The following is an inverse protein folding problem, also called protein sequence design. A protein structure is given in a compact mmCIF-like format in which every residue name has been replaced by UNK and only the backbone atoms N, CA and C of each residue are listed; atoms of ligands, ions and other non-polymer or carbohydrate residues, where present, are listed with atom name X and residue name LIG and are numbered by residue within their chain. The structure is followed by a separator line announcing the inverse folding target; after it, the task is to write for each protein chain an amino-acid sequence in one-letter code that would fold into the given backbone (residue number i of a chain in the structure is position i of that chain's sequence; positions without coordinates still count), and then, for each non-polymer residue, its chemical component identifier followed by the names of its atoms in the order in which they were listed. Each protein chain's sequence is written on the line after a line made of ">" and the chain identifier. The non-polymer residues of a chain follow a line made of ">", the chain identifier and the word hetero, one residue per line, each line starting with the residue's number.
data_IF_981125724455
#
_entry.id   IF_981125724455
#
_cell.length_a   1.000
_cell.length_b   1.000
_cell.length_c   1.000
_cell.angle_alpha   90.00
_cell.angle_beta   90.00
_cell.angle_gamma   90.00
#
_symmetry.space_group_name_H-M   'P 1'
#
loop_
_entity.id
_entity.type
_entity.pdbx_description
1 polymer ?
#
# COMPACT_ATOMS: atom_id res chain seq x y z
N UNK A 1 -28.47 -13.40 -61.90
CA UNK A 1 -28.82 -12.48 -63.47
C UNK A 1 -28.84 -11.02 -63.81
N UNK A 2 -27.16 -11.13 -64.60
CA UNK A 2 -26.12 -10.24 -64.61
C UNK A 2 -27.70 -8.84 -65.21
N UNK A 3 -26.96 -7.30 -64.93
CA UNK A 3 -26.99 -6.20 -66.02
C UNK A 3 -26.94 -5.27 -64.94
N UNK A 4 -25.51 -4.32 -64.55
CA UNK A 4 -24.70 -3.42 -65.76
C UNK A 4 -25.40 -2.21 -66.31
N UNK A 5 -24.89 -1.01 -65.63
CA UNK A 5 -24.45 0.09 -67.03
C UNK A 5 -23.76 0.93 -66.47
N UNK A 6 -22.71 1.55 -67.27
CA UNK A 6 -21.83 2.19 -67.15
C UNK A 6 -22.06 3.11 -68.09
N UNK A 7 -21.03 4.28 -68.45
CA UNK A 7 -21.52 5.58 -68.38
C UNK A 7 -20.56 6.28 -69.94
N UNK A 8 -20.85 7.81 -69.98
CA UNK A 8 -20.54 8.46 -70.87
C UNK A 8 -20.21 9.79 -70.78
N UNK A 9 -18.97 10.45 -71.16
CA UNK A 9 -18.29 11.82 -70.89
C UNK A 9 -18.39 13.09 -71.41
N UNK A 10 -17.76 14.33 -70.74
CA UNK A 10 -17.27 15.42 -71.86
C UNK A 10 -17.15 16.10 -71.50
N UNK A 11 -15.81 16.43 -72.05
CA UNK A 11 -14.29 16.88 -71.96
C UNK A 11 -14.59 18.38 -72.33
N UNK A 12 -13.47 19.19 -72.02
CA UNK A 12 -12.70 20.67 -72.11
C UNK A 12 -13.38 21.81 -71.89
N UNK A 13 -13.33 23.07 -71.47
CA UNK A 13 -12.73 23.85 -71.90
C UNK A 13 -11.86 24.81 -70.74
N UNK A 14 -10.47 25.20 -70.75
CA UNK A 14 -9.93 26.16 -70.26
C UNK A 14 -9.98 27.40 -71.04
N UNK A 15 -10.15 29.02 -70.84
CA UNK A 15 -8.93 29.38 -71.21
C UNK A 15 -8.27 30.70 -70.00
N UNK A 16 -6.67 30.82 -69.94
CA UNK A 16 -5.85 31.30 -68.92
C UNK A 16 -6.48 32.92 -69.19
N UNK A 17 -5.43 33.70 -68.18
CA UNK A 17 -5.11 35.16 -67.96
C UNK A 17 -5.72 35.93 -66.82
N UNK A 18 -5.10 36.17 -65.56
CA UNK A 18 -4.16 37.01 -65.71
C UNK A 18 -3.58 37.13 -64.39
N UNK A 19 -2.05 37.26 -64.27
CA UNK A 19 -1.50 37.31 -62.57
C UNK A 19 -2.08 38.83 -62.29
N UNK A 20 -2.49 38.70 -60.83
CA UNK A 20 -1.90 39.96 -60.24
C UNK A 20 -1.27 39.99 -58.75
N UNK A 21 -0.23 39.65 -58.67
CA UNK A 21 0.08 39.71 -57.46
C UNK A 21 0.13 40.89 -56.53
N UNK A 22 -0.99 40.79 -55.53
CA UNK A 22 -0.81 41.99 -53.99
C UNK A 22 -0.78 41.38 -52.69
N UNK A 23 0.63 41.35 -52.62
CA UNK A 23 0.90 41.11 -50.81
C UNK A 23 -0.10 40.76 -49.66
N UNK A 24 -0.86 39.78 -49.07
CA UNK A 24 -1.15 40.23 -47.79
C UNK A 24 -0.31 39.44 -47.18
N UNK A 25 0.06 40.29 -46.01
CA UNK A 25 0.85 39.88 -45.11
C UNK A 25 -0.06 38.80 -44.01
N UNK A 26 -0.35 37.52 -44.08
CA UNK A 26 -0.84 36.55 -43.05
C UNK A 26 -0.42 36.47 -42.01
N UNK A 27 -0.22 37.92 -40.98
CA UNK A 27 -0.03 37.20 -39.56
C UNK A 27 -0.38 35.87 -38.99
N UNK A 28 1.03 34.94 -39.03
CA UNK A 28 0.69 33.84 -38.45
C UNK A 28 0.23 33.92 -37.08
N UNK A 29 -1.04 33.95 -36.48
CA UNK A 29 -1.38 33.91 -35.06
C UNK A 29 -0.93 32.44 -34.71
N UNK A 30 0.74 32.42 -34.21
CA UNK A 30 1.23 31.08 -33.22
C UNK A 30 0.02 31.24 -32.14
N UNK A 31 -0.76 30.56 -32.56
CA UNK A 31 -1.99 29.91 -30.97
C UNK A 31 -0.12 29.41 -30.34
N UNK A 32 0.21 30.18 -28.95
CA UNK A 32 0.75 29.86 -28.17
C UNK A 32 -0.47 28.97 -27.06
N UNK A 33 -0.30 27.63 -27.09
CA UNK A 33 -1.21 27.02 -26.44
C UNK A 33 -0.39 27.46 -25.14
N UNK A 34 -1.15 27.98 -24.52
CA UNK A 34 -0.80 28.68 -22.85
C UNK A 34 -1.26 26.60 -22.49
N UNK A 35 -0.16 26.43 -22.32
CA UNK A 35 0.06 25.29 -21.11
C UNK A 35 -0.26 25.47 -19.72
N UNK A 36 -1.55 25.70 -19.46
CA UNK A 36 -2.05 26.36 -17.94
C UNK A 36 -1.56 25.07 -17.20
N UNK A 37 -0.01 25.69 -16.53
CA UNK A 37 0.10 24.99 -15.37
C UNK A 37 -1.26 24.90 -14.27
N UNK A 38 -1.94 24.09 -14.51
CA UNK A 38 -2.65 23.95 -13.29
C UNK A 38 -1.86 23.54 -11.91
N UNK A 39 -1.49 24.17 -11.33
CA UNK A 39 -0.89 23.85 -9.77
C UNK A 39 -1.46 22.80 -9.36
N UNK A 40 -0.85 21.69 -9.28
CA UNK A 40 -1.62 20.06 -8.98
C UNK A 40 -1.76 20.50 -7.30
N UNK A 41 -3.36 20.59 -6.68
CA UNK A 41 -3.56 20.49 -5.42
C UNK A 41 -2.41 20.22 -5.00
N UNK A 42 -1.82 20.46 -3.55
CA UNK A 42 -0.71 20.43 -2.38
C UNK A 42 -1.42 18.63 -2.10
N UNK A 43 -0.03 17.67 -2.12
CA UNK A 43 -0.54 16.21 -1.43
C UNK A 43 -2.29 15.99 -0.57
N UNK A 44 -1.80 17.13 0.56
CA UNK A 44 -2.65 16.86 1.68
C UNK A 44 -4.42 17.39 1.27
N UNK A 45 -4.78 18.02 -0.20
CA UNK A 45 -5.80 18.34 -0.12
C UNK A 45 -6.01 17.17 -1.56
N UNK A 46 -5.56 16.14 -1.96
CA UNK A 46 -5.51 15.57 -2.79
C UNK A 46 -5.91 13.75 -1.99
N UNK A 47 -5.30 13.78 -0.99
CA UNK A 47 -5.65 12.21 -0.21
C UNK A 47 -7.16 12.61 -0.07
N UNK A 48 -7.84 11.19 0.14
CA UNK A 48 -9.26 10.89 0.12
C UNK A 48 -9.61 11.52 2.06
N UNK A 49 -10.76 12.28 1.97
CA UNK A 49 -10.95 12.28 3.23
C UNK A 49 -11.26 10.83 4.18
N UNK A 50 -10.96 11.00 4.93
CA UNK A 50 -10.72 9.75 6.11
C UNK A 50 -9.59 8.58 5.73
N UNK A 51 -8.82 8.91 5.11
CA UNK A 51 -7.53 8.03 4.60
C UNK A 51 -7.46 7.54 6.54
N UNK A 52 -6.98 6.30 6.05
CA UNK A 52 -6.29 5.50 7.10
C UNK A 52 -4.59 5.27 7.16
N UNK A 53 -3.43 6.18 7.35
CA UNK A 53 -2.42 4.97 7.35
C UNK A 53 -2.60 3.95 7.96
N UNK A 54 -1.98 2.64 7.15
CA UNK A 54 -2.51 1.59 7.99
C UNK A 54 -1.25 1.00 8.98
N UNK A 55 -0.15 1.83 8.63
CA UNK A 55 1.20 1.12 9.63
C UNK A 55 2.39 1.79 9.86
N UNK A 56 2.15 2.37 11.06
CA UNK A 56 2.89 3.04 11.52
C UNK A 56 3.71 2.38 12.95
N UNK A 57 4.79 2.68 13.29
CA UNK A 57 5.51 2.89 14.92
C UNK A 57 5.67 3.66 15.67
N UNK A 58 5.27 3.88 17.10
CA UNK A 58 6.04 4.39 18.09
C UNK A 58 6.75 4.43 19.06
N UNK A 59 7.39 4.59 19.23
CA UNK A 59 9.38 3.88 19.45
C UNK A 59 9.55 5.36 20.94
N UNK A 60 9.46 4.71 22.46
CA UNK A 60 10.09 5.47 23.40
C UNK A 60 11.08 4.69 24.13
N UNK A 61 12.05 4.48 23.85
CA UNK A 61 13.08 3.50 24.47
C UNK A 61 13.71 3.83 25.71
N UNK A 62 13.47 4.94 25.86
CA UNK A 62 13.54 5.89 27.50
C UNK A 62 12.48 5.16 28.22
N UNK A 63 11.24 5.50 28.17
CA UNK A 63 10.54 4.92 28.78
C UNK A 63 9.54 3.63 28.64
N UNK A 64 10.18 2.68 28.03
CA UNK A 64 9.85 1.24 27.39
C UNK A 64 10.77 0.39 27.69
N UNK A 65 11.19 -0.27 28.10
CA UNK A 65 12.07 -1.53 27.79
C UNK A 65 11.80 -2.26 26.49
N UNK A 66 13.41 -2.56 25.68
CA UNK A 66 13.91 -2.34 24.56
C UNK A 66 14.40 -4.20 24.90
N UNK A 67 13.37 -4.85 24.02
CA UNK A 67 13.54 -6.17 23.86
C UNK A 67 14.96 -6.55 24.46
N UNK A 68 15.24 -8.09 24.72
CA UNK A 68 17.02 -8.27 24.28
C UNK A 68 17.45 -8.73 23.23
N UNK A 69 15.79 -9.51 22.31
CA UNK A 69 16.69 -9.64 20.97
C UNK A 69 16.49 -8.47 19.71
N UNK A 70 16.33 -7.24 20.46
CA UNK A 70 16.06 -5.96 19.14
C UNK A 70 17.09 -6.25 18.35
N UNK A 71 17.41 -6.29 17.12
CA UNK A 71 18.11 -6.04 15.91
C UNK A 71 18.67 -4.83 16.00
N UNK A 72 18.28 -3.51 16.56
CA UNK A 72 18.44 -1.78 16.81
C UNK A 72 17.96 -1.48 17.81
N UNK A 73 18.82 -0.85 17.87
CA UNK A 73 18.35 0.66 18.70
C UNK A 73 17.61 1.74 17.81
N UNK A 74 16.58 1.90 18.54
CA UNK A 74 16.12 3.15 17.56
C UNK A 74 16.26 4.46 18.45
N UNK A 75 16.02 5.40 17.91
CA UNK A 75 15.45 6.99 18.37
C UNK A 75 14.02 7.03 18.86
N UNK A 76 14.04 7.90 19.52
CA UNK A 76 12.71 8.16 19.91
C UNK A 76 11.70 8.78 18.94
N UNK A 77 10.58 8.57 18.79
CA UNK A 77 9.46 8.93 18.22
C UNK A 77 7.95 8.45 18.49
N UNK A 78 7.51 9.77 18.77
CA UNK A 78 6.29 9.80 19.97
C UNK A 78 4.74 9.59 18.83
N UNK A 79 3.95 9.36 19.31
CA UNK A 79 2.32 9.52 18.82
C UNK A 79 2.12 10.76 18.67
N UNK A 80 2.49 11.93 19.22
CA UNK A 80 2.31 13.40 19.01
C UNK A 80 3.24 13.81 17.34
N UNK A 81 4.44 13.56 17.73
CA UNK A 81 5.23 13.54 15.94
C UNK A 81 4.85 12.27 14.65
N UNK A 82 3.77 11.65 15.15
CA UNK A 82 3.67 10.78 14.49
C UNK A 82 1.93 11.23 13.44
N UNK A 83 1.33 11.99 14.85
CA UNK A 83 -0.39 12.97 14.43
C UNK A 83 0.29 13.81 13.25
N UNK A 84 1.45 14.63 13.77
CA UNK A 84 1.84 15.60 13.78
C UNK A 84 2.30 15.67 11.84
N UNK A 85 3.25 14.37 11.66
CA UNK A 85 3.38 13.62 10.30
C UNK A 85 2.39 13.92 9.62
N UNK A 86 1.50 13.01 9.89
CA UNK A 86 0.31 12.92 8.82
C UNK A 86 -0.53 13.80 8.96
N UNK A 87 -0.76 14.72 9.99
CA UNK A 87 -0.79 16.04 9.24
C UNK A 87 -0.66 17.13 7.72
N UNK A 88 0.82 16.54 7.72
CA UNK A 88 1.42 17.26 6.50
C UNK A 88 0.69 16.35 5.40
N UNK A 89 0.47 15.57 5.62
CA UNK A 89 -0.31 14.64 4.51
C UNK A 89 -2.39 14.50 4.54
N UNK A 90 -2.69 15.21 5.73
CA UNK A 90 -3.77 15.27 5.37
C UNK A 90 -4.46 13.87 5.81
N UNK A 91 -3.55 13.50 6.74
CA UNK A 91 -4.47 11.88 7.14
C UNK A 91 -4.89 12.08 8.41
N UNK A 92 -6.19 11.40 9.08
CA UNK A 92 -6.55 11.71 10.47
C UNK A 92 -6.21 10.35 11.18
N UNK A 93 -6.35 9.06 10.38
CA UNK A 93 -6.49 8.14 11.13
C UNK A 93 -5.26 6.99 11.27
N UNK A 94 -4.86 6.32 11.83
CA UNK A 94 -3.75 5.74 12.14
C UNK A 94 -3.86 4.18 12.78
N UNK A 95 -3.09 3.49 12.37
CA UNK A 95 -2.65 1.88 12.54
C UNK A 95 -1.49 2.06 13.52
N UNK A 96 -1.40 1.71 14.18
CA UNK A 96 0.18 1.54 15.50
C UNK A 96 -0.09 -0.08 15.34
N UNK A 97 1.37 -0.28 14.53
CA UNK A 97 1.23 -1.82 14.85
C UNK A 97 3.09 -1.76 15.82
N UNK A 98 2.89 -2.63 16.16
CA UNK A 98 4.16 -3.13 17.38
C UNK A 98 5.33 -3.36 16.62
N UNK A 99 6.28 -2.80 16.58
CA UNK A 99 7.53 -2.80 16.17
C UNK A 99 8.39 -4.25 16.94
N UNK A 100 9.07 -4.90 16.74
CA UNK A 100 10.14 -6.22 16.96
C UNK A 100 10.93 -5.57 17.86
N UNK A 101 11.34 -4.17 17.71
CA UNK A 101 12.21 -3.92 18.87
C UNK A 101 11.72 -4.25 20.63
N UNK A 102 10.32 -4.11 20.72
CA UNK A 102 9.98 -4.08 22.32
C UNK A 102 9.16 -5.69 22.29
N UNK A 103 9.22 -6.37 21.21
CA UNK A 103 8.83 -7.75 21.21
C UNK A 103 7.20 -7.77 21.94
N UNK A 104 7.02 -8.83 22.50
CA UNK A 104 5.53 -9.04 23.06
C UNK A 104 5.33 -7.74 24.18
N UNK A 105 6.23 -6.70 24.49
CA UNK A 105 5.60 -5.42 25.30
C UNK A 105 5.14 -4.77 24.62
N UNK A 106 3.59 -4.53 24.51
CA UNK A 106 2.85 -3.69 23.74
C UNK A 106 3.00 -2.23 24.70
N UNK A 107 3.53 -2.48 25.85
CA UNK A 107 3.29 -1.21 26.56
C UNK A 107 2.95 0.19 25.54
N UNK A 108 4.33 0.89 25.15
CA UNK A 108 4.48 1.87 24.25
C UNK A 108 3.29 1.82 22.85
N UNK A 109 2.87 1.28 22.50
CA UNK A 109 1.79 1.10 21.80
C UNK A 109 0.36 1.33 22.56
N UNK A 110 -0.13 0.52 23.11
CA UNK A 110 -1.17 0.75 23.76
C UNK A 110 -1.46 2.32 24.78
N UNK A 111 -0.30 2.87 24.91
CA UNK A 111 -0.35 3.80 25.68
C UNK A 111 -0.53 4.43 24.63
N UNK A 112 0.44 5.03 23.54
CA UNK A 112 -0.17 5.81 22.51
C UNK A 112 -1.79 5.35 21.78
N UNK A 113 -1.93 4.40 22.21
CA UNK A 113 -3.35 3.98 21.37
C UNK A 113 -4.68 4.67 21.98
N UNK A 114 -4.35 4.76 23.59
CA UNK A 114 -5.38 5.87 24.48
C UNK A 114 -5.28 6.93 23.83
N UNK A 115 -3.82 8.00 23.72
CA UNK A 115 -4.15 9.55 23.75
C UNK A 115 -5.26 9.28 22.48
N UNK A 116 -4.49 8.66 21.23
CA UNK A 116 -5.30 9.16 19.88
C UNK A 116 -6.69 8.42 20.05
N UNK A 117 -7.10 7.83 20.98
CA UNK A 117 -8.73 6.81 21.59
C UNK A 117 -9.42 5.86 19.96
N UNK A 118 -10.13 5.11 20.09
CA UNK A 118 -10.79 4.26 18.98
C UNK A 118 -11.47 4.81 17.96
N UNK A 119 -11.59 6.31 18.16
CA UNK A 119 -12.33 6.68 16.65
C UNK A 119 -11.69 7.06 15.59
N UNK A 120 -10.48 7.41 15.89
CA UNK A 120 -9.39 7.24 14.86
C UNK A 120 -8.38 6.81 15.18
N UNK A 121 -7.35 5.67 16.08
CA UNK A 121 -6.59 4.91 16.00
C UNK A 121 -6.92 3.50 15.90
N UNK A 122 -6.16 2.72 15.65
CA UNK A 122 -6.24 1.25 15.76
C UNK A 122 -4.92 0.68 16.39
N UNK A 123 -5.09 -0.87 16.50
CA UNK A 123 -3.81 -1.27 17.31
C UNK A 123 -3.22 -2.59 16.74
N UNK A 124 -2.20 -2.66 15.94
CA UNK A 124 -1.45 -4.10 15.71
C UNK A 124 -0.87 -4.80 16.82
N UNK A 125 -1.04 -5.53 17.77
CA UNK A 125 0.14 -6.11 18.61
C UNK A 125 0.71 -7.10 18.29
N UNK A 126 1.69 -7.74 19.59
CA UNK A 126 2.40 -8.89 19.05
C UNK A 126 2.28 -9.45 20.34
N UNK A 127 1.73 -11.00 20.13
CA UNK A 127 1.38 -11.53 21.76
C UNK A 127 2.11 -12.75 21.29
N UNK A 128 2.09 -13.78 22.85
CA UNK A 128 2.72 -14.89 22.36
C UNK A 128 0.85 -15.70 22.59
N UNK A 129 0.89 -16.50 21.65
CA UNK A 129 -0.70 -17.19 22.08
C UNK A 129 -0.85 -18.21 22.66
N UNK A 130 0.39 -18.60 23.36
CA UNK A 130 0.20 -19.36 24.53
C UNK A 130 0.34 -19.28 25.93
N UNK A 131 0.55 -17.74 25.93
CA UNK A 131 0.37 -16.78 27.16
C UNK A 131 -0.15 -15.32 26.89
N UNK A 132 -1.20 -15.27 26.60
CA UNK A 132 -2.49 -14.55 26.72
C UNK A 132 -3.52 -14.76 27.15
N UNK A 133 -4.40 -14.03 27.98
CA UNK A 133 -5.56 -13.81 28.44
C UNK A 133 -6.39 -13.14 28.26
N UNK A 134 -7.97 -14.06 28.08
CA UNK A 134 -9.07 -13.34 27.26
C UNK A 134 -9.78 -12.04 27.50
N UNK A 135 -9.36 -11.50 28.87
CA UNK A 135 -9.79 -10.18 29.51
C UNK A 135 -8.69 -9.20 29.09
N UNK A 136 -7.49 -9.51 29.09
CA UNK A 136 -6.45 -8.16 28.31
C UNK A 136 -6.95 -8.39 26.96
N UNK A 137 -7.13 -9.24 26.16
CA UNK A 137 -7.69 -9.15 24.68
C UNK A 137 -9.05 -8.58 24.51
N UNK A 138 -9.76 -8.66 25.31
CA UNK A 138 -11.17 -7.53 26.15
C UNK A 138 -10.79 -5.87 26.18
N UNK A 139 -9.69 -6.19 26.79
CA UNK A 139 -9.48 -4.41 27.29
C UNK A 139 -8.86 -4.07 26.23
N UNK A 140 -7.51 -4.64 25.04
CA UNK A 140 -7.06 -4.01 24.31
C UNK A 140 -8.42 -4.05 23.29
N UNK A 141 -9.12 -4.54 22.68
CA UNK A 141 -10.35 -4.57 21.84
C UNK A 141 -10.72 -3.39 22.08
N UNK A 142 -11.52 -3.11 23.49
CA UNK A 142 -11.90 -1.76 23.38
C UNK A 142 -10.87 -0.67 23.56
N UNK A 143 -10.05 -0.70 23.65
CA UNK A 143 -8.62 0.43 23.20
C UNK A 143 -8.92 0.50 22.09
N UNK A 144 -9.09 -0.49 21.20
CA UNK A 144 -9.02 -0.19 19.68
C UNK A 144 -7.71 -1.06 18.81
N UNK A 145 -7.10 -1.80 19.37
CA UNK A 145 -6.91 -3.25 19.01
C UNK A 145 -7.31 -3.77 17.77
N UNK A 146 -7.27 -4.19 16.69
CA UNK A 146 -7.97 -5.14 15.91
C UNK A 146 -7.32 -5.99 14.83
N UNK A 147 -5.81 -6.35 15.17
CA UNK A 147 -4.88 -6.96 14.61
C UNK A 147 -3.38 -7.64 15.61
N UNK A 148 -3.08 -8.58 15.12
CA UNK A 148 -1.93 -9.45 15.68
C UNK A 148 -0.87 -9.37 14.55
N UNK A 149 0.30 -9.52 15.26
CA UNK A 149 1.54 -9.42 14.01
C UNK A 149 2.22 -10.58 13.97
N UNK A 150 2.80 -11.22 13.17
CA UNK A 150 3.11 -11.88 12.75
C UNK A 150 4.68 -11.49 12.19
N UNK A 151 5.96 -11.29 12.48
CA UNK A 151 7.01 -10.50 11.93
C UNK A 151 8.34 -11.68 11.42
N UNK A 152 8.94 -11.79 10.17
CA UNK A 152 9.57 -12.86 10.19
C UNK A 152 10.64 -12.07 9.57
N UNK A 153 10.29 -11.32 8.44
CA UNK A 153 10.97 -10.78 7.18
C UNK A 153 12.48 -10.06 7.91
N UNK A 154 11.84 -9.36 8.99
CA UNK A 154 12.49 -7.75 9.49
C UNK A 154 13.34 -8.64 10.54
N UNK A 155 12.98 -9.57 11.25
CA UNK A 155 14.29 -10.53 11.99
C UNK A 155 14.92 -11.65 11.39
N UNK A 156 14.99 -11.58 9.99
CA UNK A 156 15.32 -12.49 9.74
C UNK A 156 15.44 -14.18 9.51
N UNK A 157 13.85 -14.39 9.95
CA UNK A 157 13.71 -15.54 10.28
C UNK A 157 13.17 -16.37 9.16
N UNK A 158 13.54 -17.48 8.59
CA UNK A 158 12.76 -18.58 7.69
C UNK A 158 11.90 -19.52 8.78
N UNK A 159 10.49 -19.60 8.35
CA UNK A 159 10.16 -20.60 9.05
C UNK A 159 9.78 -22.14 7.63
N UNK A 160 9.47 -22.99 8.04
CA UNK A 160 8.82 -24.38 7.29
C UNK A 160 7.72 -23.98 7.19
N UNK A 161 7.06 -24.38 6.29
CA UNK A 161 5.39 -24.62 6.17
C UNK A 161 4.47 -24.94 7.00
N UNK A 162 5.14 -25.85 7.59
CA UNK A 162 4.76 -26.47 9.16
C UNK A 162 4.63 -25.74 10.07
N UNK A 163 5.90 -24.89 10.46
CA UNK A 163 6.15 -24.33 11.74
C UNK A 163 5.21 -22.67 11.14
N UNK A 164 5.38 -22.38 10.24
CA UNK A 164 4.51 -20.89 9.65
C UNK A 164 3.01 -21.39 9.31
N UNK A 165 1.91 -22.42 9.23
CA UNK A 165 0.90 -23.04 9.40
C UNK A 165 0.59 -22.97 11.26
N UNK A 166 1.32 -23.94 11.76
CA UNK A 166 1.52 -23.64 13.34
C UNK A 166 1.76 -22.38 13.65
N UNK A 167 1.99 -21.91 13.36
CA UNK A 167 2.10 -20.10 14.05
C UNK A 167 1.18 -19.56 13.99
N UNK A 168 0.68 -19.78 12.67
CA UNK A 168 -0.64 -18.78 12.06
C UNK A 168 -1.52 -19.35 12.81
N UNK A 169 -2.11 -20.70 12.64
CA UNK A 169 -3.45 -21.19 13.12
C UNK A 169 -3.23 -21.07 14.90
N UNK A 170 -2.27 -21.19 15.44
CA UNK A 170 -2.42 -20.45 16.91
C UNK A 170 -2.69 -19.22 16.87
N UNK A 171 -1.79 -18.24 16.53
CA UNK A 171 -2.56 -16.50 16.57
C UNK A 171 -4.18 -16.32 16.01
N UNK A 172 -4.63 -17.45 15.14
CA UNK A 172 -5.94 -17.17 14.65
C UNK A 172 -6.67 -17.65 15.66
N UNK A 173 -6.38 -18.90 16.20
CA UNK A 173 -7.03 -19.32 17.49
C UNK A 173 -7.35 -18.19 18.72
N UNK A 174 -6.73 -17.68 19.18
CA UNK A 174 -6.88 -16.24 20.08
C UNK A 174 -8.03 -15.50 19.70
N UNK A 175 -7.17 -15.02 18.20
CA UNK A 175 -7.85 -13.73 17.91
C UNK A 175 -9.09 -13.75 16.99
N UNK A 176 -9.63 -15.17 16.54
CA UNK A 176 -10.99 -15.22 15.85
C UNK A 176 -12.06 -14.62 16.63
N UNK A 177 -12.71 -14.74 17.92
CA UNK A 177 -13.94 -14.35 18.88
C UNK A 177 -13.65 -12.65 18.47
N UNK A 178 -12.64 -11.63 18.23
CA UNK A 178 -12.17 -10.49 18.02
C UNK A 178 -12.50 -10.10 16.66
N UNK A 179 -12.56 -11.04 15.47
CA UNK A 179 -12.54 -10.53 14.54
C UNK A 179 -11.34 -9.56 14.01
N UNK A 180 -10.32 -10.04 14.71
CA UNK A 180 -8.86 -9.30 14.34
C UNK A 180 -8.45 -9.69 13.32
N UNK A 181 -7.66 -9.31 12.64
CA UNK A 181 -6.69 -9.31 11.58
C UNK A 181 -5.53 -9.54 11.98
N UNK A 182 -4.80 -10.67 11.02
CA UNK A 182 -3.33 -11.60 11.13
C UNK A 182 -2.89 -10.67 10.48
N UNK A 183 -1.82 -9.82 10.76
CA UNK A 183 -0.56 -8.78 10.21
C UNK A 183 0.83 -9.87 9.57
N UNK A 184 1.27 -10.07 8.90
CA UNK A 184 2.33 -11.43 8.22
C UNK A 184 3.28 -10.26 7.82
N UNK A 185 4.51 -10.15 7.76
CA UNK A 185 5.63 -9.52 7.20
C UNK A 185 6.43 -10.75 7.21
N UNK A 186 6.63 -11.48 5.54
CA UNK A 186 7.68 -12.18 5.32
C UNK A 186 8.10 -12.18 4.30
N UNK A 187 9.34 -12.61 3.88
CA UNK A 187 9.30 -12.68 2.28
C UNK A 187 8.82 -13.21 0.95
N UNK A 188 8.44 -12.43 -0.04
CA UNK A 188 7.24 -12.82 -1.54
C UNK A 188 7.55 -14.11 -1.67
N UNK A 189 8.87 -14.60 -1.73
CA UNK A 189 9.23 -16.07 -1.56
C UNK A 189 8.80 -17.31 -0.60
N UNK A 190 8.24 -16.91 0.25
CA UNK A 190 7.62 -17.73 1.28
C UNK A 190 6.25 -17.52 1.15
N UNK A 191 5.46 -17.03 0.55
CA UNK A 191 4.20 -16.28 -0.04
C UNK A 191 3.10 -17.68 -0.25
N UNK A 192 3.58 -18.53 -1.15
CA UNK A 192 3.00 -19.83 -1.30
C UNK A 192 2.96 -20.88 -0.20
N UNK A 193 3.71 -20.68 0.79
CA UNK A 193 3.10 -21.30 2.09
C UNK A 193 1.91 -21.02 2.64
N UNK A 194 1.34 -19.57 2.56
CA UNK A 194 0.01 -19.32 2.96
C UNK A 194 -1.09 -19.61 2.24
N UNK A 195 -0.86 -20.10 0.97
CA UNK A 195 -2.13 -20.33 0.06
C UNK A 195 -2.65 -22.05 0.88
N UNK A 196 -1.80 -22.41 1.29
CA UNK A 196 -2.66 -23.95 2.09
C UNK A 196 -3.63 -23.75 3.72
N UNK A 197 -2.84 -22.71 4.75
CA UNK A 197 -3.55 -22.25 5.96
C UNK A 197 -4.05 -21.01 5.60
N UNK A 198 -4.18 -20.00 4.82
CA UNK A 198 -5.16 -18.80 4.46
C UNK A 198 -6.30 -19.38 4.75
N UNK A 199 -7.10 -20.16 4.30
CA UNK A 199 -8.12 -21.17 4.19
C UNK A 199 -9.26 -21.25 5.65
N UNK A 200 -7.99 -21.56 6.17
CA UNK A 200 -8.19 -22.83 7.60
C UNK A 200 -8.08 -21.48 9.18
N UNK A 201 -7.63 -20.11 8.40
CA UNK A 201 -7.69 -18.98 9.57
C UNK A 201 -8.63 -18.81 10.08
N UNK A 202 -10.29 -18.72 9.31
CA UNK A 202 -11.44 -18.10 10.12
C UNK A 202 -10.85 -16.78 10.18
N UNK A 203 -10.16 -15.82 10.02
CA UNK A 203 -9.91 -14.64 10.46
C UNK A 203 -9.06 -14.26 8.56
N UNK A 204 -8.78 -12.64 8.58
CA UNK A 204 -8.59 -11.96 7.57
C UNK A 204 -6.97 -12.46 7.87
N UNK A 205 -6.41 -11.70 6.95
CA UNK A 205 -4.49 -12.12 6.47
C UNK A 205 -4.50 -10.70 5.88
N UNK A 206 -3.62 -10.01 6.71
CA UNK A 206 -2.89 -8.84 5.89
C UNK A 206 -1.06 -8.84 5.50
N UNK A 207 -1.31 -8.41 4.52
CA UNK A 207 0.80 -9.01 4.08
C UNK A 207 1.02 -7.63 3.93
N UNK A 208 2.30 -7.49 4.99
CA UNK A 208 2.89 -6.19 4.89
C UNK A 208 3.97 -5.71 3.62
N UNK A 209 4.10 -4.63 2.89
CA UNK A 209 5.24 -4.22 2.48
C UNK A 209 4.93 -4.42 1.07
N UNK A 210 3.85 -5.11 0.02
CA UNK A 210 4.08 -5.24 -1.07
C UNK A 210 4.25 -7.07 -1.04
N UNK A 211 4.84 -7.36 -0.08
CA UNK A 211 4.36 -9.10 0.19
C UNK A 211 6.19 -9.26 0.76
N UNK A 212 6.78 -8.32 0.71
CA UNK A 212 8.22 -8.49 0.79
C UNK A 212 9.38 -8.45 -0.20
N UNK A 213 8.95 -8.27 -1.51
CA UNK A 213 9.77 -8.75 -2.67
C UNK A 213 11.29 -8.44 -2.50
N UNK A 214 11.95 -9.34 -3.15
CA UNK A 214 13.26 -8.83 -3.50
C UNK A 214 13.61 -8.03 -4.65
N UNK A 215 14.19 -6.80 -4.68
CA UNK A 215 14.08 -6.48 -5.90
C UNK A 215 15.68 -6.09 -6.59
N UNK A 216 16.39 -6.54 -5.54
CA UNK A 216 17.98 -5.85 -5.48
C UNK A 216 18.62 -6.35 -7.21
N UNK A 217 18.16 -7.51 -7.39
CA UNK A 217 18.92 -7.62 -8.97
C UNK A 217 17.90 -7.38 -9.94
N UNK A 218 16.81 -6.19 -10.01
CA UNK A 218 15.87 -6.14 -11.12
C UNK A 218 16.98 -4.99 -11.60
N UNK A 219 17.02 -4.73 -13.18
CA UNK A 219 17.54 -4.07 -13.89
C UNK A 219 16.57 -3.24 -14.47
N UNK A 220 16.70 -1.90 -14.25
CA UNK A 220 15.61 -0.68 -14.50
C UNK A 220 15.85 -0.50 -15.81
N UNK A 221 17.06 -0.80 -16.53
CA UNK A 221 17.67 0.18 -17.85
C UNK A 221 16.83 -0.66 -18.99
N UNK A 222 16.31 -2.18 -19.03
CA UNK A 222 16.21 -3.13 -20.27
C UNK A 222 14.40 -3.76 -19.55
N UNK A 223 13.86 -3.42 -20.60
CA UNK A 223 12.43 -4.01 -20.54
C UNK A 223 11.68 -3.33 -19.55
N UNK A 224 10.32 -3.37 -19.61
CA UNK A 224 9.08 -3.29 -18.67
C UNK A 224 9.34 -4.66 -17.45
N UNK A 225 9.26 -4.51 -16.33
CA UNK A 225 9.62 -4.92 -15.08
C UNK A 225 7.99 -5.80 -14.91
N UNK A 226 8.18 -7.04 -15.15
CA UNK A 226 7.15 -8.44 -14.99
C UNK A 226 7.26 -9.25 -14.07
N UNK A 227 6.12 -8.54 -12.83
CA UNK A 227 6.14 -8.92 -11.49
C UNK A 227 5.88 -10.18 -10.89
N UNK A 228 5.95 -10.81 -12.16
CA UNK A 228 5.07 -12.13 -12.08
C UNK A 228 6.46 -13.10 -12.12
N UNK A 229 7.76 -12.70 -12.84
CA UNK A 229 9.01 -13.25 -12.38
C UNK A 229 9.83 -13.19 -11.33
N UNK A 230 8.59 -12.51 -9.95
CA UNK A 230 9.07 -12.57 -8.64
C UNK A 230 8.79 -14.11 -8.07
N UNK A 231 9.63 -14.78 -7.18
CA UNK A 231 9.45 -15.90 -6.64
C UNK A 231 8.27 -15.76 -5.80
N UNK A 232 7.10 -15.95 -5.73
CA UNK A 232 5.37 -16.04 -5.06
C UNK A 232 4.78 -14.86 -5.65
N UNK A 233 5.30 -14.33 -6.31
CA UNK A 233 4.21 -13.00 -6.97
C UNK A 233 2.80 -13.92 -6.97
N UNK A 234 2.69 -14.84 -8.01
CA UNK A 234 1.46 -15.24 -8.78
C UNK A 234 0.45 -16.16 -7.21
N UNK A 235 1.28 -16.37 -6.14
CA UNK A 235 0.83 -16.85 -5.01
C UNK A 235 0.42 -15.96 -4.31
N UNK A 236 0.97 -14.67 -4.58
CA UNK A 236 -0.10 -13.01 -3.82
C UNK A 236 -1.02 -12.87 -4.52
N UNK A 237 -1.42 -13.04 -6.06
CA UNK A 237 -2.11 -12.35 -6.81
C UNK A 237 -3.48 -13.13 -6.57
N UNK A 238 -3.36 -15.01 -6.17
CA UNK A 238 -3.69 -15.80 -6.00
C UNK A 238 -4.55 -15.79 -4.81
N UNK A 239 -3.79 -15.33 -3.83
CA UNK A 239 -4.53 -15.03 -1.89
C UNK A 239 -5.48 -13.61 -2.03
N UNK A 240 -5.23 -12.63 -2.92
CA UNK A 240 -5.77 -11.25 -3.00
C UNK A 240 -7.22 -11.81 -3.68
N UNK A 241 -7.13 -12.60 -4.71
CA UNK A 241 -8.30 -12.79 -5.41
C UNK A 241 -9.11 -13.81 -4.83
N UNK A 242 -8.46 -14.75 -4.06
CA UNK A 242 -9.03 -15.48 -2.43
C UNK A 242 -10.27 -14.94 -1.62
N UNK A 243 -9.76 -13.33 -1.16
CA UNK A 243 -10.57 -12.51 -0.37
C UNK A 243 -10.54 -12.17 0.73
N UNK A 244 -10.15 -12.79 1.46
CA UNK A 244 -9.73 -12.86 2.66
C UNK A 244 -8.07 -12.47 2.99
N UNK A 245 -7.37 -12.43 2.12
CA UNK A 245 -6.18 -11.52 2.29
C UNK A 245 -6.17 -10.12 1.23
N UNK A 246 -5.62 -8.98 2.52
CA UNK A 246 -5.61 -7.99 2.24
C UNK A 246 -3.66 -7.96 2.13
N UNK A 247 -3.38 -6.70 1.55
CA UNK A 247 -1.51 -6.33 1.06
C UNK A 247 -1.77 -4.67 0.88
N UNK A 248 -0.53 -4.50 1.88
CA UNK A 248 0.22 -3.07 2.18
C UNK A 248 1.01 -2.77 1.42
N UNK A 249 0.62 -1.45 1.06
CA UNK A 249 1.39 -0.77 -0.51
C UNK A 249 2.19 0.04 0.50
N UNK A 250 3.31 0.28 0.81
CA UNK A 250 3.86 0.80 1.83
C UNK A 250 5.56 0.44 2.09
N UNK A 251 6.21 1.23 2.27
CA UNK A 251 7.35 1.26 2.71
C UNK A 251 8.65 1.36 1.42
N UNK A 252 8.21 1.93 0.64
CA UNK A 252 9.06 1.71 -1.05
C UNK A 252 10.55 1.54 -0.53
N UNK A 253 11.00 2.46 0.05
CA UNK A 253 12.61 2.83 0.91
C UNK A 253 13.03 1.65 1.12
N UNK A 254 12.42 0.40 2.00
CA UNK A 254 13.26 -0.71 1.97
C UNK A 254 13.08 -2.05 0.83
N UNK A 255 12.23 -1.69 -0.08
CA UNK A 255 11.78 -2.31 -1.37
C UNK A 255 12.74 -1.84 -2.65
N UNK A 256 12.70 -1.22 -2.91
CA UNK A 256 13.27 -0.57 -4.56
C UNK A 256 14.18 0.41 -4.15
N UNK A 257 15.32 0.42 -5.23
CA UNK A 257 16.57 1.14 -5.33
C UNK A 257 15.72 2.01 -6.67
N UNK A 258 15.36 1.74 -7.44
CA UNK A 258 14.43 2.86 -8.33
C UNK A 258 13.79 4.40 -7.80
N UNK A 259 14.41 5.74 -7.68
CA UNK A 259 13.41 6.25 -7.34
C UNK A 259 12.08 6.94 -7.71
N UNK A 260 11.84 6.48 -9.05
CA UNK A 260 10.38 6.08 -9.73
C UNK A 260 10.06 5.24 -9.58
N UNK A 261 10.06 4.06 -8.44
CA UNK A 261 9.34 3.30 -8.32
C UNK A 261 8.55 2.14 -8.99
N UNK A 262 9.33 2.48 -10.56
CA UNK A 262 8.52 1.71 -11.59
C UNK A 262 8.35 0.56 -11.25
N UNK A 263 9.07 -0.43 -10.53
CA UNK A 263 8.89 -1.78 -10.34
C UNK A 263 7.71 -2.01 -9.30
N UNK A 264 7.58 -1.11 -8.41
CA UNK A 264 6.50 -1.30 -7.47
C UNK A 264 5.24 -0.69 -7.92
N UNK A 265 5.34 0.14 -9.00
CA UNK A 265 3.58 0.79 -9.37
C UNK A 265 3.35 -0.30 -10.39
N UNK A 266 4.54 -1.37 -10.97
CA UNK A 266 4.08 -2.47 -11.47
C UNK A 266 3.43 -3.58 -11.14
N UNK A 267 3.80 -3.45 -9.42
CA UNK A 267 3.32 -4.80 -8.56
C UNK A 267 1.89 -4.13 -8.15
N UNK A 268 1.71 -2.87 -8.02
CA UNK A 268 0.37 -2.11 -7.34
C UNK A 268 -0.31 -2.32 -8.92
N UNK A 269 -0.07 -2.22 -9.94
CA UNK A 269 -1.35 -2.03 -10.60
C UNK A 269 -1.95 -3.68 -10.85
N UNK A 270 -1.14 -4.57 -11.01
CA UNK A 270 -1.56 -5.86 -10.82
C UNK A 270 -2.48 -6.41 -9.29
N UNK A 271 -2.18 -5.94 -8.64
CA UNK A 271 -3.18 -5.95 -7.23
C UNK A 271 -4.31 -5.13 -7.08
N UNK A 272 -4.60 -4.41 -8.13
CA UNK A 272 -5.76 -3.11 -7.71
C UNK A 272 -6.24 -3.81 -9.18
N UNK A 273 -6.13 -4.43 -10.00
CA UNK A 273 -6.38 -5.14 -11.20
C UNK A 273 -7.03 -6.57 -10.82
N UNK A 274 -6.28 -7.17 -9.75
CA UNK A 274 -6.94 -8.47 -9.47
C UNK A 274 -7.68 -8.45 -7.92
N UNK A 275 -7.84 -7.68 -7.39
CA UNK A 275 -8.27 -7.37 -5.77
C UNK A 275 -8.61 -5.69 -5.90
N UNK A 276 -9.13 -4.68 -6.26
CA UNK A 276 -8.96 -3.30 -6.09
C UNK A 276 -9.95 -3.48 -3.81
N UNK A 277 -10.56 -4.16 -3.97
CA UNK A 277 -10.77 -4.59 -2.63
C UNK A 277 -9.86 -4.75 -1.64
N UNK A 278 -9.29 -5.10 -1.55
CA UNK A 278 -7.70 -6.27 -0.80
C UNK A 278 -6.41 -5.25 -0.99
N UNK A 279 -6.04 -3.90 -1.51
CA UNK A 279 -4.93 -2.83 -1.22
C UNK A 279 -5.26 -1.79 -0.45
N UNK A 280 -4.16 -1.88 0.65
CA UNK A 280 -4.62 -0.80 1.42
C UNK A 280 -2.89 -0.33 1.53
N UNK A 281 -3.51 1.29 1.96
CA UNK A 281 -2.03 2.22 1.73
C UNK A 281 -1.18 2.48 3.30
N UNK A 282 -0.05 2.51 3.20
CA UNK A 282 0.73 3.19 4.83
C UNK A 282 2.01 3.62 4.21
N UNK A 283 2.22 4.59 5.34
CA UNK A 283 3.74 5.11 5.44
C UNK A 283 4.96 4.33 5.82
N UNK A 284 4.68 3.54 7.01
CA UNK A 284 5.23 2.49 7.38
C UNK A 284 6.36 4.10 8.65
N UNK A 285 6.03 5.07 9.02
CA UNK A 285 6.38 6.01 9.30
C UNK A 285 6.92 5.76 10.70
N UNK A 286 8.67 5.51 11.52
CA UNK A 286 9.07 6.68 11.41
C UNK A 286 10.16 6.55 10.68
N UNK A 287 9.82 4.76 9.48
CA UNK A 287 10.85 4.63 8.81
C UNK A 287 12.07 4.31 9.16
N UNK A 288 12.00 3.46 9.98
CA UNK A 288 12.84 2.69 10.97
C UNK A 288 13.90 1.97 10.54
N UNK A 289 15.21 2.43 10.85
CA UNK A 289 16.63 2.37 10.48
C UNK A 289 16.76 3.15 8.95
N UNK A 290 15.54 3.95 8.72
CA UNK A 290 16.39 4.80 7.28
C UNK A 290 15.70 6.19 7.94
N UNK A 291 16.73 7.42 7.09
CA UNK A 291 17.00 8.61 7.58
C UNK A 291 16.82 9.68 6.54
N UNK A 292 15.98 10.58 6.80
CA UNK A 292 15.50 11.76 5.34
C UNK A 292 14.81 11.29 4.45
N UNK A 293 14.25 9.80 4.89
CA UNK A 293 12.83 9.72 3.74
C UNK A 293 11.83 10.53 3.88
N UNK A 294 11.29 11.30 2.50
CA UNK A 294 10.13 11.39 2.34
C UNK A 294 9.07 10.63 1.60
N UNK A 295 8.29 10.57 1.92
CA UNK A 295 7.14 9.77 1.87
C UNK A 295 6.49 10.16 0.47
N UNK A 296 6.27 11.73 0.17
CA UNK A 296 5.50 12.46 -0.79
C UNK A 296 5.53 11.59 -2.06
N UNK A 297 6.71 11.53 -2.72
CA UNK A 297 6.92 11.35 -4.17
C UNK A 297 5.80 9.83 -4.67
N UNK A 298 5.90 8.77 -2.91
CA UNK A 298 5.29 7.42 -3.33
C UNK A 298 4.09 7.63 -3.26
N UNK A 299 3.35 8.23 -2.26
CA UNK A 299 2.16 8.72 -1.87
C UNK A 299 1.66 9.65 -3.41
N UNK A 300 2.23 10.39 -3.57
CA UNK A 300 1.75 10.87 -5.36
C UNK A 300 1.35 9.02 -6.09
N UNK A 301 2.49 8.26 -6.41
CA UNK A 301 2.20 7.23 -7.10
C UNK A 301 1.06 6.62 -6.93
N UNK A 302 0.57 6.01 -5.48
CA UNK A 302 -0.57 5.68 -4.90
C UNK A 302 -1.57 6.20 -5.74
N UNK A 303 -1.78 7.70 -5.32
CA UNK A 303 -2.97 8.46 -5.56
C UNK A 303 -2.86 8.66 -7.59
N UNK A 304 -1.60 8.46 -8.36
CA UNK A 304 -1.49 8.76 -9.64
C UNK A 304 -2.28 7.49 -10.52
N UNK A 305 -1.80 6.12 -9.54
CA UNK A 305 -2.67 4.85 -9.88
C UNK A 305 -4.21 4.87 -10.07
N UNK A 306 -4.30 5.30 -8.59
CA UNK A 306 -5.80 5.00 -8.62
C UNK A 306 -6.65 5.82 -9.55
N UNK A 307 -5.77 7.34 -10.03
CA UNK A 307 -6.64 8.11 -10.55
C UNK A 307 -7.82 7.55 -12.14
N UNK A 308 -7.53 6.98 -12.70
CA UNK A 308 -8.21 6.46 -13.69
C UNK A 308 -9.57 5.54 -13.53
N UNK A 309 -9.51 5.40 -12.15
CA UNK A 309 -11.21 4.61 -11.73
C UNK A 309 -11.10 5.38 -10.54
N UNK A 310 -12.63 6.03 -11.11
CA UNK A 310 -13.35 6.34 -9.99
C UNK A 310 -13.70 5.74 -8.56
N UNK A 311 -13.26 6.24 -7.51
CA UNK A 311 -13.62 5.72 -5.98
C UNK A 311 -12.69 4.44 -5.62
N UNK A 312 -11.53 4.47 -6.65
CA UNK A 312 -10.32 3.61 -6.09
C UNK A 312 -9.72 4.14 -5.40
N UNK A 313 -9.03 5.57 -5.43
CA UNK A 313 -8.65 6.05 -4.19
C UNK A 313 -9.02 6.27 -2.62
N UNK A 314 -10.96 6.30 -2.57
CA UNK A 314 -11.46 6.08 -1.33
C UNK A 314 -10.99 4.77 -1.26
N UNK A 315 -11.35 3.46 -1.90
CA UNK A 315 -10.85 2.32 -1.66
C UNK A 315 -9.57 2.04 -0.77
N UNK A 316 -8.63 2.16 -1.43
CA UNK A 316 -6.81 1.76 -1.34
C UNK A 316 -6.64 2.84 0.03
N UNK A 317 -7.11 4.06 0.11
CA UNK A 317 -6.87 4.61 1.40
C UNK A 317 -7.66 5.14 2.48
N UNK A 318 -8.88 4.58 2.75
CA UNK A 318 -9.99 4.18 3.42
C UNK A 318 -10.59 2.97 3.74
N UNK A 319 -12.05 2.54 2.31
CA UNK A 319 -12.39 2.10 2.59
C UNK A 319 -12.30 0.41 3.26
N UNK A 320 -10.92 -0.22 1.82
CA UNK A 320 -10.31 -1.47 2.07
C UNK A 320 -9.93 -1.48 3.63
N UNK A 321 -9.51 -0.49 4.37
CA UNK A 321 -8.63 -0.31 5.83
C UNK A 321 -10.08 -0.66 6.56
N UNK A 322 -10.95 0.24 6.29
CA UNK A 322 -12.40 0.33 7.75
C UNK A 322 -13.03 -1.10 7.68
N UNK A 323 -13.32 -1.80 6.20
CA UNK A 323 -13.60 -3.24 5.94
C UNK A 323 -12.53 -4.26 6.67
N UNK A 324 -11.13 -4.54 6.34
CA UNK A 324 -10.20 -4.94 7.12
C UNK A 324 -10.60 -5.04 8.65
N UNK A 325 -10.11 -3.80 9.13
CA UNK A 325 -10.02 -3.78 10.54
C UNK A 325 -11.35 -4.06 11.20
N UNK A 326 -12.48 -2.93 11.20
CA UNK A 326 -13.78 -3.28 11.80
C UNK A 326 -14.93 -4.00 11.33
N UNK A 327 -14.81 -4.49 10.04
CA UNK A 327 -15.66 -5.56 9.19
C UNK A 327 -16.97 -4.91 8.84
N UNK A 328 -16.94 -3.13 8.30
CA UNK A 328 -17.75 -2.44 7.81
C UNK A 328 -18.37 -2.87 6.56
#
# INVERSE_FOLDING_TARGET
>A
MLTSFQPRPGLLESPRALFNTSHLKGERRVYKEETTTAQSLPLKHRIPHGTWDTHMHVVEPQRFPVSANAVYQPPKHTVDEAMTFESTLGIGNIVLVQPSIYGTDNSCLLEALRNVGPSRGRGVVVIDPTNIDTKTLEEWHALGVRGVRVNLKSVGKVLSEEELTETLLQHAQVVRPFGWTIQVYVSLDMVPMLENVVPQLGVKLCIDHFGGPDLSTIDHDETPFDPYTLPGFSSLISLLRAGETYVKISAPYRLSKDEEFRDLEAMAREFLEAAPNRVIYATDWPHTRFSGVNIGPFTEICLRICANEPGLAERVFRHNAEEMLDGI
#
